data_IF_593900869462
#
_entry.id   IF_593900869462
#
_cell.length_a   1.000
_cell.length_b   1.000
_cell.length_c   1.000
_cell.angle_alpha   90.00
_cell.angle_beta   90.00
_cell.angle_gamma   90.00
#
_symmetry.space_group_name_H-M   'P 1'
#
loop_
_entity.id
_entity.type
_entity.pdbx_description
1 polymer ?
#
# COMPACT_ATOMS: atom_id res chain seq x y z
N UNK A 1 1.59 -7.85 -2.09
CA UNK A 1 2.45 -7.67 -1.18
C UNK A 1 2.10 -6.71 0.08
N UNK A 2 2.10 -6.85 0.85
CA UNK A 2 1.94 -6.51 2.19
C UNK A 2 2.48 -5.80 2.80
N UNK A 3 2.52 -4.52 3.14
CA UNK A 3 3.19 -3.50 3.83
C UNK A 3 2.96 -4.03 5.07
N UNK A 4 3.92 -4.18 6.13
CA UNK A 4 4.63 -4.82 7.30
C UNK A 4 3.45 -3.51 8.52
N UNK A 5 3.03 -4.08 9.19
CA UNK A 5 2.41 -3.45 9.92
C UNK A 5 3.71 -2.41 11.36
N UNK A 6 3.44 -1.84 11.96
CA UNK A 6 4.61 -1.11 12.16
C UNK A 6 4.97 -1.50 13.61
N UNK A 7 4.27 -2.87 14.42
CA UNK A 7 4.98 -3.59 15.00
C UNK A 7 6.29 -4.19 14.33
N UNK A 8 5.82 -5.28 13.33
CA UNK A 8 6.75 -5.65 12.69
C UNK A 8 8.08 -5.20 11.99
N UNK A 9 7.64 -3.49 11.58
CA UNK A 9 8.43 -3.16 11.27
C UNK A 9 9.70 -3.12 12.50
N UNK A 10 9.53 -2.52 13.48
CA UNK A 10 10.07 -2.71 14.47
C UNK A 10 10.67 -4.16 15.10
N UNK A 11 9.80 -5.08 15.16
CA UNK A 11 10.69 -6.34 15.50
C UNK A 11 11.64 -6.33 14.47
N UNK A 12 11.39 -6.29 12.59
CA UNK A 12 12.52 -6.44 12.11
C UNK A 12 13.58 -5.69 12.46
N UNK A 13 13.80 -4.26 12.64
CA UNK A 13 14.43 -3.34 13.18
C UNK A 13 15.43 -3.71 13.96
N UNK A 14 14.88 -4.58 15.19
CA UNK A 14 15.23 -5.16 16.72
C UNK A 14 15.90 -6.42 16.38
N UNK A 15 15.35 -7.29 15.48
CA UNK A 15 16.20 -8.53 15.23
C UNK A 15 17.36 -8.43 14.48
N UNK A 16 17.66 -7.39 13.87
CA UNK A 16 19.05 -6.86 13.19
C UNK A 16 19.43 -6.11 13.94
N UNK A 17 19.26 -5.66 14.50
CA UNK A 17 20.03 -4.86 15.35
C UNK A 17 20.82 -5.84 16.90
N UNK A 18 20.24 -6.64 16.91
CA UNK A 18 20.32 -7.64 18.27
C UNK A 18 21.14 -8.57 17.03
N UNK A 19 21.25 -9.08 16.33
CA UNK A 19 22.54 -9.78 15.31
C UNK A 19 23.34 -9.37 15.47
N UNK A 20 23.51 -8.05 14.72
CA UNK A 20 24.57 -7.11 14.40
C UNK A 20 25.52 -6.74 16.00
N UNK A 21 24.61 -6.45 17.08
CA UNK A 21 25.10 -6.04 18.04
C UNK A 21 25.55 -7.57 19.07
N UNK A 22 25.40 -8.65 18.58
CA UNK A 22 25.98 -9.68 19.27
C UNK A 22 27.00 -9.96 18.74
N UNK A 23 27.16 -10.00 17.16
CA UNK A 23 28.56 -10.40 16.57
C UNK A 23 29.48 -8.86 17.26
N UNK A 24 28.82 -8.04 17.65
CA UNK A 24 30.33 -6.46 17.40
C UNK A 24 30.27 -7.28 19.42
N UNK A 25 29.66 -7.37 20.19
CA UNK A 25 29.99 -7.87 21.85
C UNK A 25 31.12 -9.03 21.40
N UNK A 26 31.14 -10.06 20.88
CA UNK A 26 31.47 -11.23 21.11
C UNK A 26 33.00 -10.69 20.44
N UNK A 27 33.29 -9.74 19.18
CA UNK A 27 34.49 -9.36 19.15
C UNK A 27 34.95 -8.45 19.95
N UNK A 28 34.36 -7.81 20.69
CA UNK A 28 34.81 -6.31 21.58
C UNK A 28 35.10 -7.22 22.50
N UNK A 29 34.86 -8.85 23.34
CA UNK A 29 34.92 -9.51 24.38
C UNK A 29 35.94 -10.68 24.42
N UNK A 30 36.38 -10.64 23.05
CA UNK A 30 37.43 -11.40 22.56
C UNK A 30 38.73 -10.15 22.35
N UNK A 31 38.28 -9.36 21.93
CA UNK A 31 39.78 -8.30 22.02
C UNK A 31 40.38 -7.84 23.88
N UNK A 32 38.99 -8.00 24.61
CA UNK A 32 39.19 -7.40 25.96
C UNK A 32 40.00 -8.80 26.87
N UNK A 33 39.50 -9.81 26.18
CA UNK A 33 40.34 -10.87 27.33
C UNK A 33 41.71 -10.95 26.68
N UNK A 34 41.95 -10.77 25.47
CA UNK A 34 43.54 -11.21 25.32
C UNK A 34 44.27 -9.15 24.99
N UNK A 35 43.71 -8.47 26.04
CA UNK A 35 44.72 -7.39 26.09
C UNK A 35 45.77 -7.41 26.65
N UNK A 36 45.91 -8.65 27.27
CA UNK A 36 47.25 -8.82 27.85
C UNK A 36 48.29 -9.22 27.33
N UNK A 37 48.28 -9.68 26.14
CA UNK A 37 48.87 -10.15 25.18
C UNK A 37 49.79 -9.26 24.42
N UNK A 38 51.39 -9.12 24.37
CA UNK A 38 52.61 -8.49 23.83
C UNK A 38 51.59 -8.50 22.28
N UNK A 39 51.75 -7.52 21.49
CA UNK A 39 51.08 -6.85 20.62
C UNK A 39 49.57 -7.44 20.24
N UNK A 40 48.60 -7.56 21.08
CA UNK A 40 47.37 -7.54 21.02
C UNK A 40 46.91 -6.05 20.55
N UNK A 41 45.40 -5.98 19.64
CA UNK A 41 45.25 -4.94 18.93
C UNK A 41 44.15 -4.33 20.43
N UNK A 42 44.22 -3.32 20.90
CA UNK A 42 43.83 -2.31 21.85
C UNK A 42 42.33 -2.19 21.01
N UNK A 43 41.54 -1.84 21.51
CA UNK A 43 40.26 -1.51 21.07
C UNK A 43 40.17 -0.08 20.73
N UNK A 44 39.87 0.61 20.05
CA UNK A 44 40.09 2.14 19.63
C UNK A 44 38.79 2.41 19.74
N UNK A 45 38.41 4.21 20.16
CA UNK A 45 37.42 4.58 19.90
C UNK A 45 36.25 4.92 18.80
N UNK A 46 37.57 4.53 17.27
CA UNK A 46 36.92 4.14 16.46
C UNK A 46 36.04 2.78 15.75
N UNK A 47 36.45 1.69 16.51
CA UNK A 47 36.04 0.34 17.02
C UNK A 47 34.83 0.17 17.46
N UNK A 48 34.85 0.87 18.65
CA UNK A 48 33.52 1.23 19.43
C UNK A 48 32.89 1.92 18.83
N UNK A 49 32.84 3.07 17.72
CA UNK A 49 31.91 3.47 17.46
C UNK A 49 31.14 2.71 15.71
N UNK A 50 32.20 1.96 15.17
CA UNK A 50 31.65 0.96 14.15
C UNK A 50 31.16 0.78 14.53
N UNK A 51 31.36 -0.73 15.87
CA UNK A 51 30.61 -1.68 16.28
C UNK A 51 28.66 -1.19 16.46
N UNK A 52 28.95 -0.43 16.87
CA UNK A 52 27.56 0.14 17.44
C UNK A 52 26.83 0.99 16.28
N UNK A 53 27.45 1.62 15.53
CA UNK A 53 26.70 2.42 14.02
C UNK A 53 25.71 1.74 13.52
N UNK A 54 25.90 0.77 12.81
CA UNK A 54 24.57 0.36 12.31
C UNK A 54 23.72 -0.10 12.97
N UNK A 55 23.55 -0.97 13.77
CA UNK A 55 22.89 -1.33 14.99
C UNK A 55 22.03 0.15 15.30
N UNK A 56 22.89 1.27 15.86
CA UNK A 56 22.22 2.37 16.07
C UNK A 56 21.19 2.74 15.27
N UNK A 57 21.93 3.13 14.26
CA UNK A 57 21.04 3.90 12.95
C UNK A 57 20.31 3.01 12.93
N UNK A 58 20.54 1.93 12.65
CA UNK A 58 18.57 0.73 12.15
C UNK A 58 17.25 1.54 13.25
N UNK A 59 17.92 1.49 14.30
CA UNK A 59 16.60 1.75 15.45
C UNK A 59 16.64 3.18 15.34
N UNK A 60 17.29 4.36 15.26
CA UNK A 60 17.16 5.62 14.95
C UNK A 60 16.67 5.87 13.48
N UNK A 61 16.86 5.56 12.55
CA UNK A 61 16.00 5.43 11.18
C UNK A 61 14.83 4.99 11.38
N UNK A 62 14.16 3.92 12.10
CA UNK A 62 13.21 3.31 12.22
C UNK A 62 12.45 4.36 13.47
N UNK A 63 12.66 4.85 14.54
CA UNK A 63 12.14 5.62 15.38
C UNK A 63 12.26 7.15 14.40
N UNK A 64 12.88 8.00 13.45
CA UNK A 64 12.62 8.80 12.39
C UNK A 64 11.34 8.54 11.64
N UNK A 65 11.59 7.44 10.97
CA UNK A 65 10.45 6.91 9.84
C UNK A 65 8.97 6.86 10.39
N UNK A 66 9.23 6.11 11.82
CA UNK A 66 7.79 5.35 12.57
C UNK A 66 8.34 6.33 14.50
N UNK A 67 7.74 7.40 14.32
CA UNK A 67 7.91 8.27 15.93
C UNK A 67 7.37 7.32 16.30
N UNK A 68 7.32 7.27 17.93
CA UNK A 68 6.17 6.24 18.83
C UNK A 68 5.97 7.53 19.16
N UNK A 69 4.53 6.95 19.69
CA UNK A 69 3.09 7.72 19.85
C UNK A 69 2.98 7.57 21.19
N UNK A 70 3.33 9.04 22.17
CA UNK A 70 3.58 9.18 23.60
C UNK A 70 2.30 8.12 24.02
N UNK A 71 2.19 7.63 25.32
CA UNK A 71 1.66 6.67 25.89
C UNK A 71 0.78 5.58 24.74
N UNK A 72 1.35 5.41 24.24
CA UNK A 72 1.06 4.02 23.29
C UNK A 72 1.99 2.95 23.53
N UNK A 73 0.95 1.36 23.87
CA UNK A 73 1.54 0.11 23.97
C UNK A 73 3.22 0.18 23.31
N UNK A 74 3.33 0.72 21.92
CA UNK A 74 4.57 0.70 21.31
C UNK A 74 5.51 1.09 21.97
N UNK A 75 5.02 2.24 22.47
CA UNK A 75 6.33 3.42 23.32
C UNK A 75 6.61 2.98 24.49
N UNK A 76 5.50 2.34 25.31
CA UNK A 76 5.92 1.66 26.48
C UNK A 76 7.04 0.36 26.25
N UNK A 77 6.51 -0.24 25.39
CA UNK A 77 7.53 -1.59 25.24
C UNK A 77 9.02 -1.31 24.31
N UNK A 78 9.08 0.00 23.84
CA UNK A 78 10.61 0.24 23.47
C UNK A 78 11.21 1.13 23.73
N UNK A 79 10.57 1.58 25.42
CA UNK A 79 10.72 2.14 26.25
C UNK A 79 12.78 2.17 26.79
N UNK A 80 12.54 1.04 27.10
CA UNK A 80 14.03 0.66 27.49
C UNK A 80 15.22 0.68 26.71
N UNK A 81 14.47 0.31 25.58
CA UNK A 81 15.25 0.17 24.32
C UNK A 81 16.10 1.88 24.06
N UNK A 82 15.33 2.69 23.67
CA UNK A 82 14.94 4.08 23.36
C UNK A 82 15.83 4.67 24.67
N UNK A 83 15.90 4.68 26.02
CA UNK A 83 16.80 4.86 26.95
C UNK A 83 18.09 4.74 26.78
N UNK A 84 18.63 2.87 26.56
CA UNK A 84 19.77 2.20 26.43
C UNK A 84 20.52 2.95 24.82
N UNK A 85 19.45 3.25 24.29
CA UNK A 85 20.34 3.64 22.81
C UNK A 85 20.42 5.17 23.22
N UNK A 86 19.90 6.08 24.02
CA UNK A 86 20.47 7.42 24.55
C UNK A 86 21.22 7.17 25.11
N UNK A 87 21.60 5.87 25.76
CA UNK A 87 22.32 6.20 27.17
C UNK A 87 24.10 5.48 27.05
N UNK A 88 24.27 5.37 25.32
CA UNK A 88 25.50 5.01 24.92
C UNK A 88 26.47 5.56 25.52
N UNK A 89 27.81 5.18 26.23
CA UNK A 89 28.98 5.35 26.41
C UNK A 89 30.25 5.05 25.52
N UNK A 90 30.79 5.77 25.24
CA UNK A 90 32.04 5.61 24.06
C UNK A 90 33.07 5.62 25.22
N UNK A 91 33.37 6.10 26.44
CA UNK A 91 33.98 5.89 27.47
C UNK A 91 34.49 4.67 27.59
N UNK A 92 34.80 4.44 29.09
CA UNK A 92 34.58 3.18 29.78
C UNK A 92 33.52 2.69 30.05
N UNK A 93 32.41 3.25 29.97
CA UNK A 93 30.87 2.80 29.86
C UNK A 93 30.80 2.15 29.07
N UNK A 94 32.05 1.97 28.10
CA UNK A 94 31.03 1.18 26.33
C UNK A 94 30.47 -0.10 26.53
N UNK A 95 31.49 -1.26 26.92
CA UNK A 95 30.65 -2.24 26.84
C UNK A 95 29.58 -3.05 27.38
N UNK A 96 29.32 -1.95 28.99
CA UNK A 96 28.34 -2.25 29.69
C UNK A 96 26.96 -1.79 29.12
N UNK A 97 27.17 -0.27 28.53
CA UNK A 97 25.96 0.43 28.05
C UNK A 97 25.53 -0.19 26.61
N UNK A 98 26.13 -0.81 25.54
CA UNK A 98 26.03 -1.98 24.60
C UNK A 98 25.40 -3.18 24.67
N UNK A 99 26.07 -4.04 26.26
CA UNK A 99 25.33 -5.01 26.78
C UNK A 99 23.91 -4.35 27.13
N UNK A 100 23.67 -3.64 28.18
CA UNK A 100 21.96 -2.75 28.60
C UNK A 100 21.36 -2.81 26.98
N UNK A 101 21.82 -2.03 26.41
CA UNK A 101 21.12 -1.64 25.07
C UNK A 101 20.67 -3.34 24.27
N UNK A 102 21.65 -4.08 23.93
CA UNK A 102 21.22 -5.28 23.68
C UNK A 102 19.97 -6.26 24.66
N UNK A 103 20.33 -5.67 25.94
CA UNK A 103 19.54 -6.74 27.23
C UNK A 103 18.03 -6.16 26.97
N UNK A 104 17.84 -4.40 26.58
CA UNK A 104 16.54 -4.22 26.48
C UNK A 104 15.83 -4.52 24.78
N UNK A 105 16.72 -4.58 23.67
CA UNK A 105 16.11 -5.14 22.70
C UNK A 105 15.89 -7.10 22.32
N UNK A 106 16.40 -7.77 23.24
CA UNK A 106 16.03 -9.07 24.00
C UNK A 106 14.74 -9.18 24.82
N UNK A 107 14.71 -8.23 25.68
CA UNK A 107 13.28 -7.98 26.44
C UNK A 107 12.18 -6.91 25.47
N UNK A 108 12.14 -6.63 24.52
CA UNK A 108 11.04 -6.22 23.75
C UNK A 108 10.97 -6.93 22.53
N UNK A 109 11.51 -7.72 22.26
CA UNK A 109 11.30 -8.82 20.96
C UNK A 109 10.23 -9.50 21.40
N UNK A 110 10.11 -10.20 22.17
CA UNK A 110 9.17 -11.26 22.74
C UNK A 110 7.47 -10.49 22.89
N UNK A 111 7.76 -9.72 23.34
CA UNK A 111 6.75 -8.03 23.32
C UNK A 111 6.15 -7.70 22.01
N UNK A 112 6.95 -7.67 21.18
CA UNK A 112 6.69 -7.09 19.72
C UNK A 112 6.12 -8.59 19.05
N UNK A 113 6.70 -9.47 19.34
CA UNK A 113 6.44 -11.01 18.49
C UNK A 113 5.11 -11.03 18.78
N UNK A 114 4.33 -11.57 20.20
CA UNK A 114 3.10 -11.23 20.90
C UNK A 114 2.09 -10.61 20.23
N UNK A 115 2.50 -9.50 20.10
CA UNK A 115 1.78 -8.38 19.62
C UNK A 115 1.60 -8.14 18.41
N UNK A 116 2.41 -8.31 17.02
CA UNK A 116 2.40 -8.82 15.75
C UNK A 116 1.17 -9.32 14.99
N UNK A 117 0.71 -10.44 16.09
CA UNK A 117 -0.29 -11.02 15.57
C UNK A 117 -1.58 -10.12 15.74
N UNK A 118 -1.82 -10.01 17.21
CA UNK A 118 -2.74 -8.87 17.48
C UNK A 118 -2.38 -7.45 18.11
N UNK A 119 -2.22 -6.95 16.98
CA UNK A 119 -2.13 -5.52 17.88
C UNK A 119 -3.36 -4.52 18.17
N UNK A 120 -2.91 -3.61 19.90
CA UNK A 120 -3.80 -3.01 19.75
C UNK A 120 -3.62 -1.96 20.19
N UNK A 121 -4.00 -0.95 18.52
CA UNK A 121 -3.69 -0.09 18.24
C UNK A 121 -4.54 1.03 18.31
N UNK A 122 -3.71 2.32 19.02
CA UNK A 122 -4.45 3.78 18.46
C UNK A 122 -4.65 4.06 17.40
N UNK A 123 -5.38 4.95 17.21
CA UNK A 123 -6.03 5.97 15.98
C UNK A 123 -5.03 6.35 15.29
N UNK A 124 -3.95 6.99 15.78
CA UNK A 124 -3.27 7.59 15.38
C UNK A 124 -2.19 6.51 14.65
N UNK A 125 -2.15 5.50 15.22
CA UNK A 125 -1.31 4.33 14.79
C UNK A 125 -1.80 3.81 13.17
N UNK A 126 -3.02 3.17 13.23
CA UNK A 126 -3.80 3.01 12.18
C UNK A 126 -4.27 4.03 10.68
N UNK A 127 -3.90 5.20 11.56
CA UNK A 127 -4.12 6.25 10.76
C UNK A 127 -2.78 6.63 9.85
N UNK A 128 -1.70 6.63 10.52
CA UNK A 128 -0.31 6.88 10.00
C UNK A 128 0.14 5.24 9.33
N UNK A 129 0.24 4.06 9.61
CA UNK A 129 -0.03 2.53 8.40
C UNK A 129 -0.53 3.03 7.22
N UNK A 130 -1.87 3.74 7.07
CA UNK A 130 -2.83 4.27 6.36
C UNK A 130 -1.94 4.77 5.40
N UNK A 131 -1.49 6.37 5.69
CA UNK A 131 -1.46 6.81 5.08
C UNK A 131 0.00 6.36 4.59
N UNK A 132 0.93 6.03 5.29
CA UNK A 132 2.31 5.46 4.40
C UNK A 132 2.30 4.29 3.36
N UNK A 133 1.23 3.22 3.83
CA UNK A 133 0.92 2.52 2.35
C UNK A 133 0.11 2.77 1.47
N UNK A 134 -0.30 4.20 1.05
CA UNK A 134 -0.78 5.11 -0.03
C UNK A 134 -0.23 5.65 -0.67
N UNK A 135 0.82 6.41 0.24
CA UNK A 135 2.00 7.51 0.04
C UNK A 135 3.35 6.59 -1.13
N UNK A 136 3.76 5.29 -0.12
CA UNK A 136 4.38 4.78 -0.97
C UNK A 136 3.66 4.01 -2.52
N UNK A 137 2.82 3.41 -1.77
CA UNK A 137 2.49 2.75 -3.47
C UNK A 137 2.44 3.93 -4.42
N UNK A 138 1.69 5.26 -4.26
CA UNK A 138 1.76 6.30 -5.16
C UNK A 138 3.07 7.07 -5.74
N UNK A 139 4.17 6.25 -5.10
CA UNK A 139 5.41 6.80 -5.78
C UNK A 139 5.43 5.84 -7.15
N UNK A 140 4.96 4.58 -6.82
CA UNK A 140 4.99 2.93 -7.75
C UNK A 140 4.48 3.71 -9.13
N UNK A 141 3.27 4.36 -9.24
CA UNK A 141 2.94 4.33 -10.54
C UNK A 141 3.23 5.76 -10.88
N UNK A 142 3.52 6.93 -10.15
CA UNK A 142 4.37 8.17 -10.46
C UNK A 142 5.32 7.49 -11.28
N UNK A 143 6.21 6.64 -11.12
CA UNK A 143 7.39 6.22 -11.58
C UNK A 143 7.76 5.14 -12.73
N UNK A 144 6.42 4.36 -12.69
CA UNK A 144 6.87 3.35 -13.40
C UNK A 144 6.85 3.35 -15.14
N UNK A 145 6.16 4.68 -15.72
CA UNK A 145 6.82 4.84 -16.87
C UNK A 145 8.21 5.44 -17.19
N UNK A 146 8.79 5.92 -16.46
CA UNK A 146 10.20 6.66 -16.50
C UNK A 146 11.13 5.33 -16.69
N UNK A 147 11.10 4.33 -16.18
CA UNK A 147 11.85 3.19 -16.85
C UNK A 147 11.53 2.54 -18.44
N UNK A 148 10.54 2.74 -18.57
CA UNK A 148 9.74 1.89 -19.85
C UNK A 148 10.34 3.15 -20.95
N UNK A 149 10.10 4.05 -20.55
CA UNK A 149 10.19 5.37 -22.27
C UNK A 149 12.08 4.75 -22.71
N UNK A 150 13.08 5.07 -21.74
CA UNK A 150 14.04 5.00 -22.42
C UNK A 150 14.63 3.98 -22.95
N UNK A 151 13.96 2.25 -22.94
CA UNK A 151 13.56 1.55 -23.35
C UNK A 151 13.06 1.66 -24.99
N UNK A 152 11.70 1.96 -24.37
CA UNK A 152 10.75 2.13 -25.86
C UNK A 152 11.91 3.01 -27.10
N UNK A 153 12.18 4.17 -26.60
CA UNK A 153 12.86 5.27 -27.20
C UNK A 153 14.50 4.32 -27.90
N UNK A 154 15.16 3.57 -27.20
CA UNK A 154 16.15 3.03 -27.58
C UNK A 154 15.81 1.93 -28.60
N UNK A 155 14.72 1.24 -28.17
CA UNK A 155 14.20 0.24 -29.81
C UNK A 155 14.06 0.74 -30.49
N UNK A 156 13.20 2.45 -30.62
CA UNK A 156 12.39 2.55 -31.71
C UNK A 156 13.75 3.38 -32.51
N UNK A 157 15.17 3.58 -32.05
CA UNK A 157 16.19 4.66 -32.50
C UNK A 157 16.72 3.54 -33.18
N UNK A 158 16.84 2.55 -33.03
CA UNK A 158 17.95 1.28 -33.50
C UNK A 158 16.93 0.28 -34.20
N UNK A 159 15.71 0.43 -34.26
CA UNK A 159 14.84 -0.13 -35.34
C UNK A 159 15.16 0.58 -36.37
N UNK A 160 15.20 2.07 -36.27
CA UNK A 160 15.40 3.14 -37.28
C UNK A 160 16.48 3.08 -38.29
N UNK A 161 17.46 3.37 -37.13
CA UNK A 161 18.52 2.67 -37.92
C UNK A 161 18.90 1.55 -39.12
N UNK A 162 18.61 0.45 -38.66
CA UNK A 162 18.17 -0.70 -39.15
C UNK A 162 17.24 -0.11 -40.38
N UNK A 163 16.26 0.05 -40.57
CA UNK A 163 15.46 0.36 -41.41
C UNK A 163 16.33 1.40 -42.49
N UNK A 164 16.98 1.99 -42.23
CA UNK A 164 18.06 3.19 -42.88
C UNK A 164 19.24 2.55 -43.34
N UNK A 165 19.29 1.65 -43.00
CA UNK A 165 20.58 0.44 -43.43
C UNK A 165 21.93 0.71 -42.83
N UNK A 166 21.51 1.38 -41.45
CA UNK A 166 22.73 2.23 -40.53
C UNK A 166 23.47 0.98 -39.68
N UNK A 167 22.26 -0.18 -39.27
CA UNK A 167 23.22 -1.05 -38.96
C UNK A 167 22.82 -2.61 -39.41
N UNK A 168 23.29 -3.58 -39.23
CA UNK A 168 23.03 -4.89 -40.29
C UNK A 168 22.50 -5.63 -39.63
N UNK A 169 21.95 -5.82 -38.44
CA UNK A 169 21.08 -7.05 -37.65
C UNK A 169 19.67 -6.11 -36.98
N UNK A 170 18.73 -6.42 -37.47
CA UNK A 170 17.62 -6.14 -36.72
C UNK A 170 17.41 -6.27 -34.99
N UNK A 171 16.92 -5.48 -34.26
CA UNK A 171 16.62 -5.36 -33.32
C UNK A 171 15.05 -6.54 -32.96
N UNK A 172 15.19 -7.14 -31.70
CA UNK A 172 14.12 -8.09 -31.32
C UNK A 172 12.81 -7.35 -31.78
N UNK A 173 11.80 -7.66 -32.01
CA UNK A 173 10.45 -7.00 -32.24
C UNK A 173 9.40 -7.46 -30.62
N UNK A 174 10.01 -8.03 -29.77
CA UNK A 174 9.41 -8.69 -28.89
C UNK A 174 9.78 -8.16 -27.77
N UNK A 175 9.57 -7.56 -26.45
CA UNK A 175 9.70 -7.25 -25.08
C UNK A 175 9.61 -8.88 -24.49
N UNK A 176 10.19 -9.15 -23.60
CA UNK A 176 10.67 -10.33 -22.82
C UNK A 176 10.61 -10.05 -21.28
N UNK A 177 9.63 -10.20 -20.73
CA UNK A 177 8.88 -9.50 -19.61
C UNK A 177 9.95 -10.46 -18.11
N UNK A 178 10.79 -11.68 -18.63
CA UNK A 178 11.39 -12.11 -18.09
C UNK A 178 12.77 -11.68 -17.45
N UNK A 179 13.67 -11.19 -18.94
CA UNK A 179 14.80 -10.74 -18.86
C UNK A 179 15.13 -9.38 -18.94
N UNK A 180 12.99 -8.64 -19.01
CA UNK A 180 13.40 -7.31 -19.87
C UNK A 180 14.06 -6.63 -20.69
N UNK A 181 14.51 -7.62 -21.78
CA UNK A 181 15.21 -7.03 -23.28
C UNK A 181 13.97 -7.64 -24.97
N UNK A 182 14.38 -6.80 -25.58
CA UNK A 182 13.96 -7.18 -26.78
C UNK A 182 14.88 -8.31 -27.18
N UNK A 183 13.41 -9.43 -27.34
CA UNK A 183 14.10 -10.54 -28.25
C UNK A 183 13.62 -10.82 -29.54
N UNK A 184 13.87 -11.56 -30.69
CA UNK A 184 13.39 -11.81 -32.22
C UNK A 184 12.41 -12.57 -32.33
N UNK A 185 11.71 -13.29 -31.23
CA UNK A 185 10.84 -14.50 -31.39
C UNK A 185 9.77 -14.03 -30.46
N UNK A 186 8.25 -14.68 -31.00
CA UNK A 186 7.24 -14.51 -30.26
C UNK A 186 7.63 -15.82 -28.94
N UNK A 187 6.41 -15.44 -27.94
CA UNK A 187 6.50 -16.54 -27.05
C UNK A 187 6.00 -16.06 -25.63
N UNK A 188 5.58 -17.26 -24.80
CA UNK A 188 4.70 -16.31 -23.72
C UNK A 188 5.39 -15.62 -22.67
N UNK A 189 4.92 -14.34 -22.06
CA UNK A 189 5.50 -13.25 -21.73
C UNK A 189 6.42 -12.35 -22.51
N UNK A 190 6.30 -12.52 -23.82
CA UNK A 190 6.73 -11.50 -24.70
C UNK A 190 5.79 -10.68 -25.28
N UNK A 191 5.80 -9.10 -25.38
CA UNK A 191 4.54 -8.42 -25.91
C UNK A 191 5.27 -7.44 -26.99
N UNK A 192 4.82 -7.42 -27.92
CA UNK A 192 5.27 -7.15 -29.60
C UNK A 192 5.67 -5.89 -28.93
N UNK A 193 7.15 -5.12 -29.41
CA UNK A 193 7.53 -3.96 -28.95
C UNK A 193 6.45 -2.35 -29.43
N UNK A 194 6.06 -2.71 -30.71
CA UNK A 194 4.99 -2.13 -31.64
C UNK A 194 3.88 -1.59 -30.44
N UNK A 195 3.33 -2.24 -29.57
CA UNK A 195 2.37 -2.28 -28.51
C UNK A 195 2.93 -1.66 -27.62
N UNK A 196 4.50 -1.99 -26.84
CA UNK A 196 4.44 -1.18 -25.62
C UNK A 196 4.87 0.70 -26.18
N UNK A 197 5.52 0.46 -27.77
CA UNK A 197 5.49 1.91 -28.22
C UNK A 197 4.35 2.68 -28.28
N UNK A 198 3.14 1.92 -28.67
CA UNK A 198 1.99 2.59 -29.25
C UNK A 198 1.33 3.18 -27.67
N UNK A 199 1.89 2.12 -26.66
CA UNK A 199 0.97 2.55 -24.90
C UNK A 199 1.61 3.77 -24.99
N UNK A 200 3.17 4.04 -24.87
CA UNK A 200 3.88 5.41 -24.56
C UNK A 200 3.53 6.44 -25.71
N UNK A 201 3.13 6.33 -26.88
CA UNK A 201 3.62 7.44 -28.07
C UNK A 201 1.98 8.16 -27.86
N UNK A 202 1.11 8.39 -27.46
CA UNK A 202 -0.03 9.10 -27.32
C UNK A 202 0.38 10.24 -26.27
N UNK A 203 1.77 10.36 -26.09
CA UNK A 203 2.06 11.80 -25.15
C UNK A 203 3.52 11.64 -24.83
N UNK A 204 4.31 12.17 -24.84
CA UNK A 204 5.55 12.73 -24.34
C UNK A 204 4.91 13.19 -23.18
N UNK A 205 4.67 13.16 -21.70
CA UNK A 205 4.79 13.86 -20.81
C UNK A 205 6.13 14.10 -20.27
N UNK A 206 6.97 15.00 -20.56
CA UNK A 206 7.70 15.46 -20.04
C UNK A 206 7.35 15.93 -18.51
N UNK A 207 7.66 14.65 -17.62
CA UNK A 207 7.24 15.26 -15.86
C UNK A 207 8.23 16.25 -15.67
N UNK A 208 7.86 17.38 -15.37
CA UNK A 208 8.53 18.26 -15.03
C UNK A 208 8.02 18.66 -13.45
N UNK A 209 8.92 17.66 -12.18
CA UNK A 209 8.61 18.12 -10.97
C UNK A 209 9.22 19.32 -11.04
N UNK A 210 8.11 20.54 -10.98
CA UNK A 210 8.93 21.96 -10.25
C UNK A 210 8.03 22.75 -10.79
N UNK A 211 7.50 23.96 -9.69
CA UNK A 211 6.31 25.05 -10.58
C UNK A 211 6.72 25.59 -11.82
N UNK A 212 5.70 25.68 -12.72
CA UNK A 212 5.67 26.66 -13.53
C UNK A 212 6.04 26.58 -15.04
N UNK A 213 5.77 24.69 -15.41
CA UNK A 213 5.87 24.24 -17.05
C UNK A 213 4.45 23.98 -17.00
N UNK A 214 2.83 24.77 -17.78
CA UNK A 214 2.29 24.19 -17.97
C UNK A 214 2.60 23.19 -19.81
N UNK A 215 3.12 21.80 -19.53
CA UNK A 215 2.55 20.74 -20.71
C UNK A 215 1.69 20.63 -20.40
N UNK A 216 1.12 20.72 -22.04
CA UNK A 216 0.20 19.43 -22.58
C UNK A 216 -0.43 18.23 -21.91
N UNK A 217 -0.71 18.16 -21.15
CA UNK A 217 -0.86 16.37 -20.35
C UNK A 217 -1.25 15.93 -21.95
N UNK A 218 -0.67 15.07 -22.16
CA UNK A 218 -1.03 13.63 -23.20
C UNK A 218 -1.42 12.75 -21.99
N UNK A 219 -2.49 11.76 -21.98
CA UNK A 219 -2.77 10.57 -21.40
C UNK A 219 -1.91 9.26 -22.01
N UNK A 220 -1.35 8.98 -22.44
CA UNK A 220 -0.77 7.98 -22.86
C UNK A 220 -0.84 6.36 -21.74
N UNK A 221 -1.93 5.41 -22.78
CA UNK A 221 -2.16 4.13 -22.11
C UNK A 221 -1.67 3.75 -21.26
N UNK A 222 -0.60 3.57 -21.39
CA UNK A 222 0.34 3.16 -20.06
C UNK A 222 0.50 3.62 -18.95
N UNK A 223 -0.14 5.10 -18.96
CA UNK A 223 -0.44 6.10 -17.84
C UNK A 223 -1.65 5.52 -17.18
N UNK A 224 -2.68 5.50 -17.89
CA UNK A 224 -4.26 4.90 -17.61
C UNK A 224 -3.79 3.90 -16.78
N UNK A 225 -3.51 2.98 -17.51
CA UNK A 225 -3.27 1.28 -16.79
C UNK A 225 -2.34 1.28 -15.41
N UNK A 226 -1.46 2.02 -15.56
CA UNK A 226 -0.47 2.26 -14.09
C UNK A 226 -1.48 2.90 -12.62
N UNK A 227 -2.17 4.14 -13.26
CA UNK A 227 -2.73 4.66 -12.47
C UNK A 227 -4.08 4.23 -11.93
N UNK A 228 -4.83 3.53 -13.33
CA UNK A 228 -5.85 2.76 -12.72
C UNK A 228 -5.64 1.66 -11.79
N UNK A 229 -4.82 0.58 -11.86
CA UNK A 229 -4.09 -0.25 -10.94
C UNK A 229 -3.80 0.73 -9.46
N UNK A 230 -3.45 1.43 -9.14
CA UNK A 230 -3.36 2.15 -7.86
C UNK A 230 -4.67 2.40 -7.26
N UNK A 231 -6.11 2.87 -7.90
CA UNK A 231 -7.00 2.92 -7.31
C UNK A 231 -7.58 1.50 -7.15
N UNK A 232 -7.46 0.16 -8.15
CA UNK A 232 -7.64 -0.92 -7.74
C UNK A 232 -7.17 -1.40 -6.09
N UNK A 233 -5.39 -1.24 -6.15
CA UNK A 233 -4.82 -1.18 -5.09
C UNK A 233 -4.98 -0.68 -3.57
N UNK A 234 -5.61 0.57 -3.72
CA UNK A 234 -5.35 1.63 -2.79
C UNK A 234 -7.03 1.05 -1.94
N UNK A 235 -7.79 0.86 -2.71
CA UNK A 235 -9.58 0.20 -2.59
C UNK A 235 -9.33 -1.25 -1.43
N UNK A 236 -8.18 -1.89 -2.28
CA UNK A 236 -8.41 -3.56 -1.63
C UNK A 236 -7.68 -3.09 -0.58
N UNK A 237 -6.91 -2.11 -0.02
CA UNK A 237 -5.99 -2.07 1.12
C UNK A 237 -6.99 -1.51 2.01
N UNK A 238 -7.79 -0.54 1.93
CA UNK A 238 -8.66 0.43 2.64
C UNK A 238 -9.71 -0.64 3.10
N UNK A 239 -10.46 -1.66 2.16
CA UNK A 239 -11.32 -2.66 2.27
C UNK A 239 -10.74 -3.33 3.38
N UNK A 240 -9.73 -4.23 3.04
CA UNK A 240 -9.37 -5.45 3.79
C UNK A 240 -8.36 -5.45 4.47
N UNK A 241 -7.57 -3.92 5.13
CA UNK A 241 -6.89 -4.44 6.17
C UNK A 241 -6.84 -3.05 7.21
N UNK A 242 -7.33 -1.66 6.77
CA UNK A 242 -7.36 -0.66 7.39
C UNK A 242 -9.10 -0.03 8.00
N UNK A 243 -9.92 -0.69 6.94
CA UNK A 243 -11.94 0.01 7.48
C UNK A 243 -12.16 -1.10 8.66
N UNK A 244 -11.51 -2.63 8.50
CA UNK A 244 -11.49 -3.71 9.95
C UNK A 244 -11.00 -3.20 11.12
N UNK A 245 -9.23 -2.50 11.29
CA UNK A 245 -8.60 -1.97 12.32
C UNK A 245 -9.75 -0.51 12.73
N UNK A 246 -10.16 0.18 12.22
CA UNK A 246 -10.93 1.52 12.69
C UNK A 246 -12.27 0.70 13.08
N UNK A 247 -12.73 -0.33 12.35
CA UNK A 247 -13.76 -0.50 12.99
C UNK A 247 -13.59 -1.17 14.56
N UNK A 248 -12.86 -1.75 14.65
CA UNK A 248 -12.37 -2.50 15.95
C UNK A 248 -11.45 -1.65 16.94
N UNK A 249 -11.37 -0.90 16.24
CA UNK A 249 -10.56 0.91 17.31
C UNK A 249 -12.37 1.52 17.99
N UNK A 250 -12.63 1.52 16.94
CA UNK A 250 -13.95 2.91 17.60
C UNK A 250 -15.02 1.71 18.21
N UNK A 251 -14.79 0.30 18.13
CA UNK A 251 -16.16 -0.39 19.09
C UNK A 251 -15.72 -0.62 20.11
N UNK A 252 -13.94 -0.51 20.12
CA UNK A 252 -13.49 -0.57 21.69
C UNK A 252 -13.72 0.88 22.22
N UNK A 253 -14.22 1.94 22.00
CA UNK A 253 -14.35 3.30 22.62
C UNK A 253 -16.21 3.54 22.67
N UNK A 254 -17.04 2.78 21.58
CA UNK A 254 -18.27 3.35 21.51
C UNK A 254 -19.06 2.39 22.87
N UNK A 255 -20.06 2.65 23.37
CA UNK A 255 -21.35 2.42 23.86
C UNK A 255 -21.97 0.88 22.95
N UNK A 256 -22.21 1.95 21.68
CA UNK A 256 -22.59 0.82 20.57
C UNK A 256 -21.96 0.09 19.42
N UNK A 257 -21.66 -0.67 19.27
CA UNK A 257 -21.29 -1.58 18.00
C UNK A 257 -20.85 -0.66 16.80
N UNK A 258 -19.63 -0.87 16.78
CA UNK A 258 -19.11 0.00 15.44
C UNK A 258 -18.73 -1.28 14.66
N UNK A 259 -19.80 -1.22 13.39
CA UNK A 259 -19.06 -2.50 12.41
C UNK A 259 -18.64 -1.67 11.39
N UNK A 260 -17.82 -2.84 10.73
CA UNK A 260 -16.85 -2.53 9.46
C UNK A 260 -17.63 -1.47 8.34
N UNK A 261 -18.77 -1.90 8.33
CA UNK A 261 -20.06 -0.71 7.31
C UNK A 261 -20.50 0.56 7.89
N UNK A 262 -20.08 0.91 9.03
CA UNK A 262 -20.11 1.83 9.56
C UNK A 262 -19.27 3.13 9.31
N UNK A 263 -17.90 2.10 9.14
CA UNK A 263 -16.40 3.08 8.79
C UNK A 263 -16.70 3.40 7.60
N UNK A 264 -17.37 5.13 7.03
CA UNK A 264 -17.72 5.16 5.81
C UNK A 264 -16.89 6.58 6.04
N UNK A 265 -15.63 6.49 4.51
CA UNK A 265 -14.58 7.95 4.45
C UNK A 265 -14.87 8.21 2.48
N UNK A 266 -15.05 9.74 2.86
CA UNK A 266 -15.98 9.88 1.43
C UNK A 266 -14.63 9.93 0.42
N UNK A 267 -13.40 10.24 1.14
CA UNK A 267 -11.83 9.70 0.08
C UNK A 267 -11.67 8.80 -0.38
N UNK A 268 -12.30 7.74 0.10
CA UNK A 268 -12.34 6.01 -0.31
C UNK A 268 -13.62 5.36 -0.73
N UNK A 269 -14.55 6.73 -0.49
CA UNK A 269 -15.38 6.35 -1.36
C UNK A 269 -15.63 6.59 -2.69
N UNK A 270 -14.90 8.05 -3.32
CA UNK A 270 -14.50 8.52 -4.33
C UNK A 270 -13.38 7.49 -4.94
N UNK A 271 -12.26 6.97 -4.09
CA UNK A 271 -10.98 5.92 -4.59
C UNK A 271 -12.44 4.64 -5.51
N UNK A 272 -13.31 4.09 -4.68
CA UNK A 272 -13.94 3.66 -5.27
C UNK A 272 -15.07 3.47 -6.69
N UNK A 273 -15.15 4.68 -6.73
CA UNK A 273 -15.54 5.34 -7.83
C UNK A 273 -15.66 4.60 -9.14
N UNK A 274 -13.74 5.69 -8.45
CA UNK A 274 -12.76 5.69 -10.21
C UNK A 274 -12.26 3.91 -10.18
N UNK A 275 -12.25 3.28 -8.95
CA UNK A 275 -11.63 1.97 -9.27
C UNK A 275 -12.74 1.26 -10.27
N UNK A 276 -14.25 1.28 -9.88
CA UNK A 276 -15.54 0.65 -10.39
C UNK A 276 -15.47 1.15 -12.22
N UNK A 277 -14.87 2.65 -12.24
CA UNK A 277 -15.13 2.72 -13.67
C UNK A 277 -13.72 1.89 -14.28
N UNK A 278 -12.55 2.14 -13.92
CA UNK A 278 -11.72 1.52 -14.33
C UNK A 278 -11.57 -0.01 -14.76
N UNK A 279 -12.16 -0.88 -13.50
CA UNK A 279 -12.09 -2.20 -13.54
C UNK A 279 -13.14 -2.40 -14.48
N UNK A 280 -14.48 -1.83 -14.64
CA UNK A 280 -15.85 -2.33 -14.53
C UNK A 280 -16.34 -2.02 -16.14
N UNK A 281 -15.67 -0.81 -16.40
CA UNK A 281 -16.32 0.36 -17.08
C UNK A 281 -15.40 0.70 -18.43
N UNK A 282 -14.42 -0.10 -18.54
CA UNK A 282 -13.10 -0.33 -18.96
C UNK A 282 -12.68 1.40 -18.95
N UNK A 283 -12.63 1.89 -18.06
CA UNK A 283 -11.92 3.04 -17.86
C UNK A 283 -13.17 4.23 -18.51
N UNK A 284 -13.80 3.84 -18.63
CA UNK A 284 -15.04 5.24 -18.85
C UNK A 284 -15.49 5.90 -18.04
N UNK A 285 -15.97 6.89 -17.78
CA UNK A 285 -16.68 7.30 -16.38
C UNK A 285 -18.16 7.30 -16.57
N UNK A 286 -18.42 6.46 -15.53
CA UNK A 286 -19.82 6.51 -15.05
C UNK A 286 -20.20 7.15 -13.49
N UNK A 287 -19.59 6.02 -12.73
CA UNK A 287 -19.43 6.42 -11.01
C UNK A 287 -19.00 7.47 -11.03
N UNK A 288 -17.49 7.74 -11.66
CA UNK A 288 -16.67 8.49 -10.74
C UNK A 288 -17.01 9.93 -11.24
N UNK A 289 -17.97 10.29 -12.20
CA UNK A 289 -18.56 11.85 -12.44
C UNK A 289 -19.02 12.23 -10.93
N UNK A 290 -19.48 11.36 -10.21
CA UNK A 290 -20.02 11.71 -8.76
C UNK A 290 -19.28 11.83 -7.55
N UNK A 291 -17.81 11.56 -7.71
CA UNK A 291 -16.98 12.05 -6.41
C UNK A 291 -17.26 13.48 -5.97
N UNK A 292 -17.02 13.30 -4.85
CA UNK A 292 -17.45 14.54 -3.26
C UNK A 292 -16.40 15.25 -2.78
N UNK A 293 -14.99 14.40 -3.00
CA UNK A 293 -13.93 14.93 -2.19
C UNK A 293 -12.71 14.84 -3.37
N UNK A 294 -12.43 13.88 -4.55
CA UNK A 294 -11.57 14.34 -5.63
C UNK A 294 -11.92 15.01 -6.75
N UNK A 295 -12.89 16.11 -6.86
CA UNK A 295 -13.77 16.95 -7.53
C UNK A 295 -12.66 16.63 -8.71
N UNK A 296 -12.38 16.01 -9.44
CA UNK A 296 -12.03 16.39 -10.32
C UNK A 296 -12.67 15.96 -11.88
N UNK A 297 -13.63 15.96 -11.82
CA UNK A 297 -14.74 16.72 -12.92
C UNK A 297 -14.86 15.93 -14.25
N UNK A 298 -14.67 14.40 -13.68
CA UNK A 298 -14.64 13.57 -15.25
C UNK A 298 -16.15 13.85 -15.78
N UNK A 299 -16.31 13.77 -17.18
CA UNK A 299 -17.49 13.39 -17.81
C UNK A 299 -17.76 12.81 -18.10
N UNK A 300 -18.89 11.96 -17.90
CA UNK A 300 -19.75 10.60 -18.10
C UNK A 300 -19.95 10.18 -19.75
N UNK A 301 -19.46 9.13 -19.52
CA UNK A 301 -19.12 8.59 -21.12
C UNK A 301 -17.97 8.73 -21.49
N UNK A 302 -16.86 9.90 -21.06
CA UNK A 302 -15.98 9.81 -21.68
C UNK A 302 -14.40 8.68 -20.79
N UNK A 303 -13.25 8.42 -21.25
CA UNK A 303 -12.40 7.88 -20.89
C UNK A 303 -11.70 9.16 -19.79
N UNK A 304 -11.70 8.02 -18.28
CA UNK A 304 -10.89 8.74 -17.25
C UNK A 304 -9.26 8.73 -17.15
N UNK A 305 -8.94 10.04 -17.42
CA UNK A 305 -7.93 10.73 -17.49
C UNK A 305 -7.32 11.46 -16.37
N UNK A 306 -6.33 10.53 -15.92
CA UNK A 306 -5.68 11.08 -14.73
C UNK A 306 -4.58 11.83 -14.63
N UNK A 307 -4.22 13.09 -14.52
CA UNK A 307 -3.16 13.82 -14.66
C UNK A 307 -1.93 13.17 -13.43
N UNK A 308 -0.93 13.17 -12.94
CA UNK A 308 0.55 12.87 -12.36
C UNK A 308 0.23 14.23 -11.31
N UNK A 309 -0.50 15.36 -11.51
CA UNK A 309 -0.85 16.70 -10.52
C UNK A 309 -2.02 15.77 -10.05
N UNK A 310 -3.12 15.30 -10.36
CA UNK A 310 -4.12 14.76 -9.95
C UNK A 310 -3.85 13.56 -8.79
N UNK A 311 -2.71 12.64 -9.22
CA UNK A 311 -2.59 11.60 -8.27
C UNK A 311 -1.67 12.20 -7.17
N UNK A 312 -0.89 13.24 -6.98
CA UNK A 312 0.03 14.20 -6.42
C UNK A 312 -0.98 14.39 -5.18
N UNK A 313 -2.14 15.14 -5.85
CA UNK A 313 -3.14 15.61 -4.68
C UNK A 313 -3.78 14.84 -3.99
N UNK A 314 -3.73 13.84 -4.48
CA UNK A 314 -4.08 12.62 -3.74
C UNK A 314 -3.93 12.28 -2.12
N UNK A 315 -2.59 12.94 -1.90
CA UNK A 315 -1.83 13.38 -0.65
C UNK A 315 -2.23 14.31 -0.10
N UNK A 316 -2.54 15.56 -0.53
CA UNK A 316 -3.07 16.92 0.46
C UNK A 316 -4.59 16.62 0.31
N UNK A 317 -5.43 15.93 -0.17
CA UNK A 317 -6.93 15.15 0.65
C UNK A 317 -6.96 14.11 1.59
N UNK A 318 -5.52 13.49 1.87
CA UNK A 318 -5.87 12.31 2.48
C UNK A 318 -6.66 13.11 3.92
N UNK A 319 -7.82 12.30 4.35
CA UNK A 319 -8.88 12.29 5.31
C UNK A 319 -8.33 12.17 7.19
N UNK A 320 -7.40 12.92 7.11
CA UNK A 320 -6.93 12.61 9.05
C UNK A 320 -7.93 12.87 9.68
N UNK A 321 -8.59 13.85 9.58
CA UNK A 321 -10.15 14.51 10.46
C UNK A 321 -10.79 13.55 10.66
N UNK A 322 -11.62 13.10 9.36
CA UNK A 322 -12.44 12.20 9.12
C UNK A 322 -12.37 10.83 9.51
N UNK A 323 -11.14 10.68 9.38
CA UNK A 323 -10.17 8.94 10.53
C UNK A 323 -10.23 9.36 11.31
N UNK A 324 -10.06 10.44 12.38
CA UNK A 324 -10.17 10.66 13.88
C UNK A 324 -11.45 10.75 14.00
N UNK A 325 -12.83 10.94 13.84
CA UNK A 325 -13.63 11.42 14.04
C UNK A 325 -14.78 9.79 14.34
N UNK A 326 -14.85 9.81 15.08
CA UNK A 326 -15.99 8.43 15.60
C UNK A 326 -17.28 8.10 14.76
N UNK A 327 -16.94 7.06 13.85
CA UNK A 327 -18.01 6.64 12.92
C UNK A 327 -19.68 6.60 14.01
N UNK A 328 -20.69 7.33 12.96
CA UNK A 328 -21.96 7.26 13.42
C UNK A 328 -22.25 5.53 12.99
N UNK A 329 -22.77 4.94 13.74
CA UNK A 329 -23.96 3.56 13.92
C UNK A 329 -24.93 3.60 13.14
N UNK A 330 -24.79 2.72 11.81
CA UNK A 330 -25.62 2.46 10.69
C UNK A 330 -26.99 1.88 11.28
N UNK A 331 -28.23 1.96 11.26
CA UNK A 331 -29.22 0.80 11.85
C UNK A 331 -29.00 -0.21 10.89
N UNK A 332 -29.39 -1.19 11.28
CA UNK A 332 -29.37 -2.31 10.45
C UNK A 332 -30.53 -2.23 9.66
N UNK A 333 -30.10 -2.16 8.30
CA UNK A 333 -31.08 -2.78 7.60
C UNK A 333 -31.96 -3.21 7.41
N UNK A 334 -32.01 -4.26 8.37
CA UNK A 334 -32.93 -5.24 8.37
C UNK A 334 -32.84 -6.57 7.18
N UNK A 335 -32.52 -5.80 5.94
CA UNK A 335 -31.77 -6.19 4.58
C UNK A 335 -30.76 -7.50 5.06
N UNK A 336 -30.64 -8.74 4.30
CA UNK A 336 -29.77 -10.02 4.34
C UNK A 336 -30.04 -9.95 3.11
N UNK A 337 -28.86 -10.70 2.85
CA UNK A 337 -28.43 -11.18 1.79
C UNK A 337 -29.12 -12.51 1.54
N UNK A 338 -29.87 -13.31 0.60
CA UNK A 338 -30.23 -14.48 0.50
C UNK A 338 -29.43 -15.22 -0.15
N UNK A 339 -28.85 -16.17 0.50
CA UNK A 339 -28.10 -17.28 -0.35
C UNK A 339 -28.87 -18.30 -1.20
N UNK A 340 -28.45 -18.48 -2.06
CA UNK A 340 -29.18 -19.51 -3.44
C UNK A 340 -28.83 -18.99 -4.54
N UNK A 341 -28.73 -20.16 -5.35
CA UNK A 341 -28.76 -20.37 -7.11
C UNK A 341 -29.65 -20.18 -6.95
N UNK A 342 -30.11 -19.45 -8.19
CA UNK A 342 -31.46 -19.89 -9.07
C UNK A 342 -31.30 -20.18 -10.96
N UNK A 343 -32.35 -21.00 -11.49
CA UNK A 343 -31.83 -21.47 -12.70
C UNK A 343 -31.53 -20.29 -13.36
N UNK A 344 -30.46 -19.81 -14.29
CA UNK A 344 -30.30 -18.64 -15.19
C UNK A 344 -31.75 -18.30 -16.13
N UNK A 345 -32.36 -19.27 -16.67
CA UNK A 345 -33.75 -19.05 -17.40
C UNK A 345 -34.76 -18.01 -16.21
N UNK A 346 -34.93 -18.74 -15.09
CA UNK A 346 -35.76 -18.51 -13.94
C UNK A 346 -35.19 -17.15 -13.82
N UNK A 347 -33.94 -17.58 -13.61
CA UNK A 347 -33.40 -15.80 -12.72
C UNK A 347 -33.88 -14.33 -14.00
N UNK A 348 -33.61 -15.28 -15.61
CA UNK A 348 -33.53 -13.61 -16.63
C UNK A 348 -35.11 -13.50 -16.50
N UNK A 349 -35.83 -14.44 -16.24
CA UNK A 349 -37.40 -13.99 -16.45
C UNK A 349 -38.29 -13.50 -15.34
N UNK A 350 -37.88 -13.41 -14.36
CA UNK A 350 -38.01 -12.81 -12.91
C UNK A 350 -37.66 -11.20 -13.16
N UNK A 351 -36.13 -11.26 -13.13
CA UNK A 351 -35.83 -10.29 -13.35
C UNK A 351 -36.34 -9.26 -14.89
N UNK A 352 -36.74 -10.03 -15.93
CA UNK A 352 -37.75 -9.43 -16.70
C UNK A 352 -38.91 -8.90 -16.47
N UNK A 353 -39.43 -9.94 -15.48
CA UNK A 353 -40.63 -9.31 -14.66
C UNK A 353 -40.66 -7.90 -13.90
N UNK A 354 -39.87 -8.28 -13.19
CA UNK A 354 -38.95 -6.99 -12.13
C UNK A 354 -39.14 -5.77 -12.64
N UNK A 355 -38.68 -5.53 -14.29
CA UNK A 355 -38.52 -4.43 -15.13
C UNK A 355 -39.90 -3.74 -15.33
N UNK A 356 -40.74 -4.65 -16.03
CA UNK A 356 -41.91 -4.49 -16.62
C UNK A 356 -42.69 -3.79 -14.93
N UNK A 357 -42.68 -4.69 -14.02
CA UNK A 357 -43.53 -3.63 -12.85
C UNK A 357 -42.22 -2.57 -11.92
N UNK A 358 -41.58 -2.26 -12.34
CA UNK A 358 -40.83 -1.18 -11.75
C UNK A 358 -40.40 -1.12 -10.79
N UNK A 359 -39.40 -2.95 -10.19
CA UNK A 359 -39.55 -3.35 -9.22
C UNK A 359 -37.92 -3.47 -8.59
N UNK A 360 -37.25 -2.73 -7.75
CA UNK A 360 -35.78 -2.84 -7.61
C UNK A 360 -35.39 -4.49 -7.31
N UNK A 361 -34.18 -4.85 -7.19
CA UNK A 361 -33.93 -6.43 -7.01
C UNK A 361 -34.18 -6.72 -5.81
N UNK A 362 -34.28 -6.00 -4.49
CA UNK A 362 -34.13 -5.66 -3.33
C UNK A 362 -36.12 -5.79 -3.15
N UNK A 363 -37.03 -5.30 -3.76
CA UNK A 363 -38.57 -5.20 -3.57
C UNK A 363 -38.62 -6.78 -4.14
N UNK A 364 -37.99 -6.93 -5.58
CA UNK A 364 -38.73 -8.71 -5.85
C UNK A 364 -38.04 -9.63 -5.05
N UNK A 365 -37.33 -9.41 -4.26
CA UNK A 365 -36.48 -10.83 -4.01
C UNK A 365 -37.36 -11.09 -2.06
N UNK A 366 -37.98 -9.65 -1.37
CA UNK A 366 -38.71 -9.26 -0.81
C UNK A 366 -39.89 -9.82 -1.00
N UNK A 367 -40.76 -9.71 -2.27
CA UNK A 367 -41.75 -10.19 -2.90
C UNK A 367 -41.96 -11.83 -3.15
N UNK A 368 -41.27 -12.13 -3.97
CA UNK A 368 -41.03 -13.38 -3.64
C UNK A 368 -40.95 -14.45 -2.82
N UNK A 369 -40.20 -13.79 -1.94
CA UNK A 369 -39.86 -14.43 -0.20
C UNK A 369 -41.49 -14.21 0.42
N UNK A 370 -42.12 -12.75 0.23
CA UNK A 370 -43.41 -13.22 1.16
C UNK A 370 -44.12 -13.86 0.18
N UNK A 371 -44.02 -14.20 -1.16
CA UNK A 371 -44.97 -14.57 -1.70
C UNK A 371 -45.29 -16.16 -0.90
N UNK A 372 -44.35 -16.66 -1.58
CA UNK A 372 -43.22 -18.36 -1.12
C UNK A 372 -43.82 -18.52 0.60
N UNK A 373 -43.39 -17.72 1.29
CA UNK A 373 -44.21 -18.00 2.94
C UNK A 373 -45.80 -18.04 2.88
N UNK A 374 -46.44 -16.86 1.91
CA UNK A 374 -47.97 -17.19 2.44
C UNK A 374 -48.16 -18.68 1.87
N UNK A 375 -47.52 -18.98 0.16
CA UNK A 375 -48.28 -20.24 0.22
C UNK A 375 -47.94 -21.12 0.74
N UNK A 376 -46.91 -21.09 1.65
CA UNK A 376 -46.33 -22.72 2.32
C UNK A 376 -47.19 -22.29 3.70
N UNK A 377 -47.46 -21.35 4.40
CA UNK A 377 -48.16 -21.21 5.57
C UNK A 377 -49.48 -22.06 5.35
N UNK A 378 -50.31 -22.12 4.28
CA UNK A 378 -51.56 -22.79 4.07
C UNK A 378 -51.64 -24.34 3.69
N UNK A 379 -50.42 -24.74 3.69
CA UNK A 379 -49.96 -26.54 3.80
C UNK A 379 -49.60 -26.77 5.18
N UNK A 380 -51.10 -27.64 5.73
CA UNK A 380 -51.02 -28.48 6.71
C UNK A 380 -49.25 -29.37 7.00
#
# INVERSE_FOLDING_TARGET
MYLQSRTRRWLQALRYANTILGQGLQMMEYFAAHAHVPGARQISGRDKRVTVLLPTDQIRMTLESQPLVPGSWLSEALSEVTTALDSIDYGDGFIPSVVALSAAIEKAIPALEKRAIEPDESIDEIIADLERSLFISIVAPLTAHNPILPLVDKWTNEHQRFLQGHIRSDVGHYFDARTLTSVGEPGPGRVHMQHLVSACDAGMTSFVAGASQQSVEHHPEIQAVVYGQWFAYAFAIWEEQFRGRLAKYWDSQADEKIRRSDILVDYFGDIRLIRNDVIHNKGICDESANTVVLRWRFVEGQPIEISAAQMISLIDLFPYAELRTAPTPQPPTGLKSVPGRLDAHLLEDVKNRARDLGLSDSELNTAAFSSWLEATAAQP
#
